data_IF_909769863384
#
_entry.id   IF_909769863384
#
_cell.length_a   1.000
_cell.length_b   1.000
_cell.length_c   1.000
_cell.angle_alpha   90.00
_cell.angle_beta   90.00
_cell.angle_gamma   90.00
#
_symmetry.space_group_name_H-M   'P 1'
#
loop_
_entity.id
_entity.type
_entity.pdbx_description
1 polymer ?
#
# COMPACT_ATOMS: atom_id res chain seq x y z
N UNK A 1 -24.81 7.55 -16.17
CA UNK A 1 -23.93 6.73 -14.89
C UNK A 1 -23.09 5.48 -15.28
N UNK A 2 -23.31 4.35 -16.43
CA UNK A 2 -22.43 3.45 -16.22
C UNK A 2 -21.15 3.30 -17.12
N UNK A 3 -20.82 4.83 -17.40
CA UNK A 3 -19.44 4.87 -17.47
C UNK A 3 -18.32 4.98 -16.53
N UNK A 4 -18.89 5.82 -15.04
CA UNK A 4 -18.00 6.18 -14.36
C UNK A 4 -18.11 4.94 -13.31
N UNK A 5 -18.90 3.91 -13.28
CA UNK A 5 -18.35 2.64 -12.54
C UNK A 5 -17.69 1.78 -12.73
N UNK A 6 -17.28 1.70 -14.58
CA UNK A 6 -16.06 1.02 -15.27
C UNK A 6 -14.62 1.59 -15.14
N UNK A 7 -14.66 3.01 -15.06
CA UNK A 7 -13.39 3.99 -14.74
C UNK A 7 -13.06 3.78 -13.49
N UNK A 8 -14.26 3.69 -12.04
CA UNK A 8 -14.14 3.82 -11.07
C UNK A 8 -13.65 2.37 -10.37
N UNK A 9 -14.23 1.34 -11.03
CA UNK A 9 -13.64 -0.04 -10.84
C UNK A 9 -12.50 -0.32 -11.35
N UNK A 10 -11.66 0.41 -12.95
CA UNK A 10 -10.61 0.42 -13.04
C UNK A 10 -9.93 0.59 -12.18
N UNK A 11 -9.63 1.74 -11.89
CA UNK A 11 -8.91 2.41 -10.71
C UNK A 11 -8.56 1.98 -9.33
N UNK A 12 -9.86 0.97 -9.25
CA UNK A 12 -9.52 0.29 -7.67
C UNK A 12 -9.16 -0.73 -7.97
N UNK A 13 -9.13 -1.77 -9.35
CA UNK A 13 -8.53 -2.71 -9.47
C UNK A 13 -7.01 -2.45 -9.75
N UNK A 14 -6.42 -1.22 -10.44
CA UNK A 14 -5.20 -1.08 -10.32
C UNK A 14 -3.96 -0.43 -8.99
N UNK A 15 -5.25 0.01 -8.17
CA UNK A 15 -4.65 0.20 -6.94
C UNK A 15 -4.50 -1.28 -5.92
N UNK A 16 -5.26 -2.19 -6.19
CA UNK A 16 -5.14 -3.31 -5.15
C UNK A 16 -3.93 -4.00 -6.09
N UNK A 17 -3.78 -4.14 -7.56
CA UNK A 17 -2.77 -4.78 -8.44
C UNK A 17 -1.30 -3.54 -7.70
N UNK A 18 -1.53 -2.77 -7.40
CA UNK A 18 0.00 -1.99 -7.05
C UNK A 18 0.03 -2.50 -5.79
N UNK A 19 -0.86 -2.78 -4.94
CA UNK A 19 -0.69 -2.96 -3.60
C UNK A 19 -0.32 -4.17 -3.93
N UNK A 20 -0.98 -5.04 -4.61
CA UNK A 20 -0.56 -6.92 -4.87
C UNK A 20 1.11 -7.12 -4.82
N UNK A 21 1.37 -6.20 -6.26
CA UNK A 21 2.64 -6.06 -5.92
C UNK A 21 3.49 -5.53 -5.00
N UNK A 22 3.05 -4.93 -4.23
CA UNK A 22 3.91 -4.04 -3.02
C UNK A 22 3.91 -5.43 -1.56
N UNK A 23 3.04 -6.06 -1.67
CA UNK A 23 2.33 -7.29 -0.38
C UNK A 23 3.78 -8.36 -1.17
N UNK A 24 3.53 -8.82 -2.35
CA UNK A 24 4.39 -10.31 -2.72
C UNK A 24 6.09 -9.60 -2.49
N UNK A 25 6.69 -8.48 -2.98
CA UNK A 25 7.69 -8.21 -2.51
C UNK A 25 8.37 -7.92 -1.30
N UNK A 26 7.00 -7.39 -0.37
CA UNK A 26 7.36 -7.09 1.07
C UNK A 26 7.47 -8.89 1.81
N UNK A 27 6.47 -9.66 1.41
CA UNK A 27 7.06 -10.89 1.46
C UNK A 27 8.07 -11.80 1.23
N UNK A 28 8.37 -11.70 -0.07
CA UNK A 28 9.59 -11.94 -0.75
C UNK A 28 10.90 -11.48 -0.03
N UNK A 29 10.87 -10.08 0.62
CA UNK A 29 11.87 -9.60 1.27
C UNK A 29 12.04 -10.63 2.57
N UNK A 30 10.78 -10.06 2.91
CA UNK A 30 10.37 -10.95 4.86
C UNK A 30 10.97 -12.38 4.65
N UNK A 31 10.71 -13.03 3.75
CA UNK A 31 10.99 -14.84 3.52
C UNK A 31 12.29 -14.77 3.50
N UNK A 32 13.09 -13.76 2.90
CA UNK A 32 14.74 -13.89 2.83
C UNK A 32 15.48 -13.48 4.33
N UNK A 33 14.93 -12.52 4.76
CA UNK A 33 15.14 -12.10 6.19
C UNK A 33 14.81 -12.66 7.46
N UNK A 34 13.86 -13.82 6.96
CA UNK A 34 13.53 -14.48 8.38
C UNK A 34 12.93 -13.92 9.07
N UNK A 35 12.24 -12.63 8.94
CA UNK A 35 11.82 -11.55 9.54
C UNK A 35 9.89 -12.22 10.42
N UNK A 36 10.20 -12.94 11.69
CA UNK A 36 8.62 -13.25 11.81
C UNK A 36 7.59 -12.45 11.97
N UNK A 37 8.36 -11.14 12.26
CA UNK A 37 7.30 -9.74 12.91
C UNK A 37 6.85 -9.56 12.03
N UNK A 38 7.40 -9.69 10.32
CA UNK A 38 6.72 -8.97 9.19
C UNK A 38 5.48 -9.38 9.02
N UNK A 39 4.90 -10.69 9.33
CA UNK A 39 3.57 -11.55 8.81
C UNK A 39 2.35 -10.63 9.71
N UNK A 40 3.03 -9.36 10.61
CA UNK A 40 1.88 -8.72 11.42
C UNK A 40 1.74 -7.60 10.63
N UNK A 41 2.77 -7.12 10.08
CA UNK A 41 2.73 -6.05 9.03
C UNK A 41 1.88 -6.08 8.11
N UNK A 42 2.43 -7.00 7.52
CA UNK A 42 1.38 -7.55 6.20
C UNK A 42 0.06 -7.70 6.24
N UNK A 43 -0.13 -8.76 7.74
CA UNK A 43 -1.61 -8.58 7.67
C UNK A 43 -2.30 -7.50 7.73
N UNK A 44 -1.80 -6.69 8.51
CA UNK A 44 -2.23 -4.82 9.35
C UNK A 44 -2.44 -4.24 8.02
N UNK A 45 -1.91 -4.04 6.98
CA UNK A 45 -1.76 -3.52 5.66
C UNK A 45 -2.85 -3.51 5.06
N UNK A 46 -3.21 -5.64 4.73
CA UNK A 46 -4.41 -5.20 4.09
C UNK A 46 -5.88 -5.28 4.83
N UNK A 47 -5.88 -5.46 6.14
CA UNK A 47 -7.20 -4.34 7.12
C UNK A 47 -7.21 -3.46 6.79
N UNK A 48 -5.83 -2.04 6.16
CA UNK A 48 -6.02 -0.92 6.49
C UNK A 48 -6.19 -0.83 5.07
N UNK A 49 -5.90 -1.48 3.56
CA UNK A 49 -6.54 -1.48 2.56
C UNK A 49 -7.70 -1.80 2.60
N UNK A 50 -8.57 -2.78 2.96
CA UNK A 50 -9.93 -3.29 3.46
C UNK A 50 -10.48 -1.67 3.42
N UNK A 51 -10.79 -1.10 4.86
CA UNK A 51 -10.87 -0.31 5.09
C UNK A 51 -10.83 0.74 4.12
N UNK A 52 -9.47 1.35 3.45
CA UNK A 52 -9.65 2.30 2.37
C UNK A 52 -10.24 2.13 1.10
N UNK A 53 -10.62 0.61 0.63
CA UNK A 53 -11.49 0.77 -0.11
C UNK A 53 -13.21 0.12 -0.04
N UNK A 54 -13.15 0.59 1.31
CA UNK A 54 -14.63 1.34 1.88
C UNK A 54 -15.19 2.71 1.71
N UNK A 55 -13.53 3.55 1.37
CA UNK A 55 -14.13 4.68 1.31
C UNK A 55 -13.89 5.07 2.47
N UNK A 56 -13.76 4.82 3.96
CA UNK A 56 -13.54 5.61 4.97
C UNK A 56 -11.92 6.55 5.59
N UNK A 57 -12.21 7.95 5.32
CA UNK A 57 -11.61 9.06 5.51
C UNK A 57 -10.01 8.86 6.33
N UNK A 58 -10.53 8.10 7.69
CA UNK A 58 -9.44 8.34 8.39
C UNK A 58 -8.44 6.80 8.20
N UNK A 59 -9.30 5.68 6.94
CA UNK A 59 -8.50 4.82 6.43
C UNK A 59 -7.11 5.11 5.23
N UNK A 60 -7.38 6.17 4.74
CA UNK A 60 -6.50 7.26 4.14
C UNK A 60 -5.42 7.47 4.48
N UNK A 61 -5.89 8.29 5.69
CA UNK A 61 -4.62 9.11 6.38
C UNK A 61 -3.76 7.64 7.15
N UNK A 62 -4.26 6.98 8.18
CA UNK A 62 -4.09 5.63 7.99
C UNK A 62 -2.65 5.02 7.13
N UNK A 63 -3.34 4.39 5.86
CA UNK A 63 -2.56 4.31 4.59
C UNK A 63 -1.61 5.09 4.34
N UNK A 64 -1.19 6.04 4.50
CA UNK A 64 -0.11 7.11 4.46
C UNK A 64 0.70 7.11 5.63
N UNK A 65 0.19 6.96 7.24
CA UNK A 65 1.19 6.78 8.24
C UNK A 65 1.96 5.26 8.23
N UNK A 66 1.32 4.15 7.45
CA UNK A 66 1.61 2.85 7.25
C UNK A 66 2.99 2.90 6.34
N UNK A 67 2.55 3.69 5.11
CA UNK A 67 3.51 3.65 4.19
C UNK A 67 4.36 4.54 4.92
N UNK A 68 4.57 5.78 5.37
CA UNK A 68 5.89 6.51 5.81
C UNK A 68 6.46 5.40 6.89
N UNK A 69 5.60 4.76 8.34
CA UNK A 69 6.16 3.84 9.00
C UNK A 69 6.95 2.91 8.34
N UNK A 70 6.40 2.20 7.37
CA UNK A 70 7.44 1.18 6.27
C UNK A 70 8.38 1.61 6.01
N UNK A 71 8.92 2.95 5.08
CA UNK A 71 9.45 3.61 4.76
C UNK A 71 11.07 3.51 5.97
N UNK A 72 10.46 3.80 6.93
CA UNK A 72 11.06 4.68 7.96
C UNK A 72 11.95 2.76 8.38
N UNK A 73 11.23 2.10 8.27
CA UNK A 73 11.85 0.70 8.98
C UNK A 73 12.29 0.41 8.31
N UNK A 74 12.30 0.13 6.76
CA UNK A 74 12.95 0.22 5.61
C UNK A 74 14.43 -0.09 5.09
N UNK A 75 14.38 1.89 5.85
CA UNK A 75 15.66 2.50 5.99
C UNK A 75 16.55 2.68 7.43
N UNK A 76 15.75 1.82 8.03
CA UNK A 76 16.56 1.83 9.44
C UNK A 76 16.93 -0.18 9.08
N UNK A 77 16.28 -0.87 8.69
CA UNK A 77 16.96 -2.60 8.50
C UNK A 77 18.12 -1.94 7.80
N UNK A 78 17.60 -0.96 6.32
CA UNK A 78 18.99 -0.91 5.32
C UNK A 78 20.25 -0.53 6.53
N UNK A 79 20.34 0.30 6.37
CA UNK A 79 21.22 1.07 7.63
C UNK A 79 21.99 -0.24 8.43
N UNK A 80 21.11 -0.64 9.50
CA UNK A 80 21.38 -1.66 10.63
C UNK A 80 22.13 -2.98 9.85
N UNK A 81 21.45 -3.43 8.62
CA UNK A 81 22.33 -4.66 7.90
C UNK A 81 23.22 -3.96 6.87
N UNK A 82 23.31 -2.93 6.69
CA UNK A 82 24.25 -2.26 5.35
C UNK A 82 25.48 -2.88 5.06
N UNK A 83 26.38 -3.51 6.00
CA UNK A 83 27.83 -4.25 5.81
C UNK A 83 27.07 -5.86 5.53
N UNK A 84 25.66 -6.67 5.72
CA UNK A 84 25.71 -8.16 5.75
C UNK A 84 24.65 -7.87 4.63
N UNK A 85 23.62 -6.97 4.27
CA UNK A 85 22.70 -7.08 3.37
C UNK A 85 23.22 -7.83 1.35
N UNK A 86 22.74 -8.70 1.27
CA UNK A 86 22.84 -8.81 -0.46
C UNK A 86 22.25 -7.64 -1.42
N UNK A 87 22.50 -7.22 -2.24
CA UNK A 87 22.69 -6.29 -3.23
C UNK A 87 20.96 -6.47 -3.77
N UNK A 88 20.39 -7.54 -3.79
CA UNK A 88 18.76 -8.11 -3.98
C UNK A 88 18.16 -7.49 -2.63
N UNK A 89 18.74 -7.23 -1.70
CA UNK A 89 17.62 -6.82 -0.97
C UNK A 89 17.63 -5.31 -0.63
N UNK A 90 18.83 -4.75 -1.14
CA UNK A 90 18.85 -3.11 -1.08
C UNK A 90 18.10 -2.82 -2.09
N UNK A 91 18.22 -3.24 -3.57
CA UNK A 91 17.45 -2.75 -4.37
C UNK A 91 16.38 -3.32 -4.81
N UNK A 92 15.66 -4.41 -3.60
CA UNK A 92 14.25 -4.72 -3.49
C UNK A 92 13.42 -3.96 -2.60
N UNK A 93 14.53 -3.06 -1.43
CA UNK A 93 13.46 -2.21 -0.28
C UNK A 93 13.63 -0.87 -0.71
N UNK A 94 14.27 -0.75 -1.71
CA UNK A 94 14.32 1.17 -2.76
C UNK A 94 12.73 0.79 -3.69
N UNK A 95 13.23 -0.67 -4.55
CA UNK A 95 11.70 -0.37 -5.15
C UNK A 95 10.39 -0.43 -4.02
N UNK A 96 10.46 -1.07 -3.25
CA UNK A 96 9.21 -0.84 -1.80
C UNK A 96 8.77 0.27 -1.68
N UNK A 97 10.16 1.21 -1.56
CA UNK A 97 10.10 2.88 -0.87
C UNK A 97 9.06 3.58 -2.19
N UNK A 98 9.75 2.70 -3.37
CA UNK A 98 9.39 3.85 -4.37
C UNK A 98 7.68 3.34 -4.68
N UNK A 99 7.49 2.64 -4.25
CA UNK A 99 5.74 1.73 -4.95
C UNK A 99 5.41 2.31 -3.11
N UNK A 100 5.43 2.56 -2.14
CA UNK A 100 4.69 2.64 -1.05
C UNK A 100 4.85 4.55 -1.05
N UNK A 101 5.57 5.23 -1.59
CA UNK A 101 5.00 6.45 -2.07
C UNK A 101 4.11 6.64 -3.19
N UNK A 102 4.39 5.74 -4.42
CA UNK A 102 3.17 5.61 -5.50
C UNK A 102 1.79 5.59 -5.45
N UNK A 103 1.98 4.88 -4.48
CA UNK A 103 0.34 4.35 -4.07
C UNK A 103 -0.69 4.88 -3.09
N UNK A 104 -0.08 6.32 -2.16
CA UNK A 104 -0.64 7.40 -1.50
C UNK A 104 -0.91 8.11 -2.73
N UNK A 105 -0.08 8.81 -2.76
CA UNK A 105 0.35 9.58 -4.52
C UNK A 105 -1.17 9.76 -5.49
N UNK A 106 -1.14 8.61 -6.19
CA UNK A 106 -2.17 8.11 -7.15
C UNK A 106 -3.63 8.04 -6.33
N UNK A 107 -3.64 7.72 -5.22
CA UNK A 107 -5.05 7.38 -4.20
C UNK A 107 -5.02 8.80 -4.04
N UNK A 108 -4.30 10.21 -3.94
CA UNK A 108 -4.98 11.76 -3.53
C UNK A 108 -4.74 12.29 -5.00
N UNK A 109 -4.62 11.98 -5.96
CA UNK A 109 -4.50 12.42 -7.55
C UNK A 109 -5.21 11.91 -8.01
N UNK A 110 -5.53 10.58 -8.04
CA UNK A 110 -6.67 10.20 -8.92
C UNK A 110 -8.14 10.70 -8.63
N UNK A 111 -8.67 11.47 -9.79
CA UNK A 111 -10.14 12.12 -9.56
C UNK A 111 -10.90 10.95 -9.79
N UNK A 112 -10.97 9.65 -10.69
CA UNK A 112 -12.00 8.64 -10.70
C UNK A 112 -11.97 7.86 -8.97
N UNK A 113 -10.76 7.53 -8.69
CA UNK A 113 -10.99 7.01 -7.43
C UNK A 113 -11.37 7.85 -5.92
N UNK A 114 -10.94 9.10 -6.41
CA UNK A 114 -12.07 9.58 -5.25
C UNK A 114 -13.38 10.06 -5.48
N UNK A 115 -14.03 9.59 -6.61
CA UNK A 115 -15.16 9.39 -7.18
C UNK A 115 -15.90 8.29 -7.10
N UNK A 116 -15.09 7.53 -6.34
CA UNK A 116 -15.28 6.07 -6.14
C UNK A 116 -16.10 6.10 -4.59
N UNK A 117 -14.72 6.75 -4.16
CA UNK A 117 -15.12 6.80 -2.77
C UNK A 117 -15.93 7.69 -2.06
N UNK A 118 -16.02 8.50 -2.99
CA UNK A 118 -17.24 9.45 -2.88
C UNK A 118 -18.94 8.88 -3.38
N UNK A 119 -18.73 7.90 -4.24
CA UNK A 119 -19.96 7.36 -4.02
C UNK A 119 -20.76 5.93 -3.58
N UNK A 120 -19.18 5.48 -2.70
CA UNK A 120 -19.61 3.99 -1.80
C UNK A 120 -19.98 5.31 -0.56
N UNK A 121 -19.15 6.12 0.22
CA UNK A 121 -19.66 6.57 1.55
C UNK A 121 -20.74 6.91 1.22
N UNK A 122 -21.76 7.29 0.16
CA UNK A 122 -22.92 7.81 0.27
C UNK A 122 -24.00 6.14 -0.04
N UNK A 123 -23.67 5.39 -0.71
CA UNK A 123 -24.49 4.40 -0.07
C UNK A 123 -24.60 3.77 1.01
N UNK A 124 -23.59 4.07 1.95
CA UNK A 124 -23.05 3.72 3.49
C UNK A 124 -24.02 4.37 4.48
N UNK A 125 -24.51 5.78 3.92
CA UNK A 125 -25.08 6.89 4.38
C UNK A 125 -26.47 6.56 4.42
N UNK A 126 -27.00 6.32 3.91
CA UNK A 126 -28.53 5.90 3.22
C UNK A 126 -28.99 4.34 4.54
#
# INVERSE_FOLDING_TARGET
>A
MIQTDKSALKARNILVAMFMVLCILDATLVAIARDKWAIGRILLTIIVMHFVLQGRKWAKWLLMGICSLLVVILIAMVLALSSKLSTILIVGSLVMVVLSAIIPIYMTSSKDLNRYFLSKRHNYSQ
#
